data_IF_750814807711
#
_entry.id   IF_750814807711
#
_cell.length_a   1.000
_cell.length_b   1.000
_cell.length_c   1.000
_cell.angle_alpha   90.00
_cell.angle_beta   90.00
_cell.angle_gamma   90.00
#
_symmetry.space_group_name_H-M   'P 1'
#
loop_
_entity.id
_entity.type
_entity.pdbx_description
1 polymer ?
#
# COMPACT_ATOMS: atom_id res chain seq x y z
N UNK A 1 -8.50 -0.04 3.51
CA UNK A 1 -9.18 0.00 2.08
C UNK A 1 -8.55 -0.10 0.83
N UNK A 2 -7.34 0.19 0.79
CA UNK A 2 -6.47 -0.24 -0.42
C UNK A 2 -6.25 -1.59 -0.87
N UNK A 3 -6.61 -2.49 -0.34
CA UNK A 3 -6.41 -3.99 -0.22
C UNK A 3 -7.17 -4.45 -1.50
N UNK A 4 -8.44 -4.20 -1.73
CA UNK A 4 -9.57 -4.17 -2.85
C UNK A 4 -9.00 -4.16 -3.64
N UNK A 5 -8.07 -2.64 -3.74
CA UNK A 5 -7.91 -1.97 -5.05
C UNK A 5 -6.69 -2.70 -5.68
N UNK A 6 -6.12 -3.29 -5.03
CA UNK A 6 -4.86 -4.04 -5.26
C UNK A 6 -5.10 -5.25 -5.77
N UNK A 7 -5.55 -6.21 -5.32
CA UNK A 7 -6.33 -7.24 -5.73
C UNK A 7 -7.22 -7.67 -6.83
N UNK A 8 -8.53 -6.47 -7.41
CA UNK A 8 -8.62 -5.60 -8.45
C UNK A 8 -7.32 -5.77 -9.42
N UNK A 9 -6.91 -4.80 -9.28
CA UNK A 9 -5.44 -4.61 -10.35
C UNK A 9 -4.77 -5.73 -10.73
N UNK A 10 -4.06 -7.14 -9.57
CA UNK A 10 -3.63 -7.75 -9.91
C UNK A 10 -4.17 -9.20 -10.38
N UNK A 11 -5.92 -9.14 -9.87
CA UNK A 11 -6.84 -10.31 -10.23
C UNK A 11 -6.59 -11.47 -8.85
N UNK A 12 -5.76 -11.29 -7.94
CA UNK A 12 -5.23 -12.06 -7.08
C UNK A 12 -6.02 -11.81 -5.88
N UNK A 13 -6.50 -12.86 -4.89
CA UNK A 13 -7.14 -12.81 -3.31
C UNK A 13 -6.01 -12.66 -2.47
N UNK A 14 -5.86 -12.09 -2.07
CA UNK A 14 -4.92 -11.86 -0.37
C UNK A 14 -5.57 -12.32 0.59
N UNK A 15 -4.73 -14.08 1.26
CA UNK A 15 -5.69 -14.00 2.54
C UNK A 15 -4.70 -13.33 3.90
N UNK A 16 -3.66 -13.47 3.56
CA UNK A 16 -2.46 -12.44 4.74
C UNK A 16 -2.60 -11.32 3.69
N UNK A 17 -2.79 -9.83 4.46
CA UNK A 17 -2.48 -8.32 4.66
C UNK A 17 -1.88 -7.56 5.48
N UNK A 18 -0.16 -7.67 6.01
CA UNK A 18 -0.45 -6.94 7.32
C UNK A 18 0.59 -5.71 6.88
N UNK A 19 0.20 -4.92 7.00
CA UNK A 19 1.18 -3.90 6.82
C UNK A 19 2.30 -4.13 8.21
N UNK A 20 3.29 -4.35 7.49
CA UNK A 20 4.68 -4.32 8.88
C UNK A 20 5.64 -3.14 8.75
N UNK A 21 5.67 -1.66 7.92
CA UNK A 21 6.82 -1.10 7.86
C UNK A 21 5.68 0.32 7.06
N UNK A 22 5.95 1.58 7.78
CA UNK A 22 5.19 2.44 6.56
C UNK A 22 6.08 3.75 6.75
N UNK A 23 5.74 4.56 5.65
CA UNK A 23 6.41 5.89 5.64
C UNK A 23 5.70 7.04 4.99
N UNK A 24 5.62 8.26 5.34
CA UNK A 24 4.68 9.32 5.09
C UNK A 24 5.49 10.49 4.02
N UNK A 25 4.79 11.24 3.48
CA UNK A 25 5.06 12.10 2.68
C UNK A 25 3.90 13.02 2.96
N UNK A 26 4.32 14.42 2.87
CA UNK A 26 3.15 15.39 2.93
C UNK A 26 3.52 15.97 1.32
N UNK A 27 1.84 16.16 1.31
CA UNK A 27 1.60 16.53 -0.63
C UNK A 27 0.67 17.94 -0.16
N UNK A 28 -0.07 17.98 -1.24
CA UNK A 28 -1.51 18.19 -1.24
C UNK A 28 -2.51 17.33 -0.50
N UNK A 29 -2.32 16.57 0.65
CA UNK A 29 -2.97 15.33 0.93
C UNK A 29 -1.75 14.52 1.53
N UNK A 30 -1.48 13.27 2.21
CA UNK A 30 -0.55 12.80 2.43
C UNK A 30 -0.35 10.99 1.60
N UNK A 31 1.25 11.11 1.23
CA UNK A 31 1.43 9.71 0.28
C UNK A 31 1.66 8.56 1.63
N UNK A 32 1.19 7.83 1.73
CA UNK A 32 1.95 6.48 2.57
C UNK A 32 2.76 5.78 1.87
N UNK A 33 4.10 5.22 1.72
CA UNK A 33 4.56 3.95 1.14
C UNK A 33 4.49 3.13 2.25
N UNK A 34 3.51 1.89 2.08
CA UNK A 34 3.47 0.85 3.24
C UNK A 34 4.19 -0.89 2.60
N UNK A 35 4.93 -1.06 3.47
CA UNK A 35 5.29 -2.71 2.96
C UNK A 35 4.45 -3.10 3.76
N UNK A 36 3.83 -4.22 2.97
CA UNK A 36 3.17 -5.43 3.24
C UNK A 36 3.22 -6.16 3.50
N UNK A 37 3.27 -7.43 3.98
CA UNK A 37 3.24 -8.87 4.29
C UNK A 37 1.79 -9.44 3.64
N UNK A 38 2.17 -10.17 2.49
CA UNK A 38 1.15 -11.16 1.96
C UNK A 38 1.53 -12.23 1.86
N UNK A 39 2.25 -13.05 2.26
CA UNK A 39 2.61 -14.64 2.72
C UNK A 39 3.47 -14.45 3.63
N UNK A 40 3.95 -16.04 4.07
CA UNK A 40 5.38 -16.09 4.39
C UNK A 40 6.25 -15.79 4.26
N UNK A 41 7.00 -15.55 2.61
CA UNK A 41 8.15 -14.73 2.02
C UNK A 41 8.05 -13.61 1.36
N UNK A 42 6.54 -13.62 0.68
CA UNK A 42 6.37 -11.80 -0.23
C UNK A 42 5.80 -10.96 0.66
N UNK A 43 6.05 -9.86 -0.28
CA UNK A 43 5.78 -8.35 0.49
C UNK A 43 5.35 -7.76 -1.11
N UNK A 44 4.66 -6.79 -0.72
CA UNK A 44 4.36 -5.92 -1.73
C UNK A 44 4.06 -4.14 -1.10
N UNK A 45 4.71 -3.68 -1.87
CA UNK A 45 5.08 -2.20 -1.58
C UNK A 45 4.16 -1.27 -2.21
N UNK A 46 3.01 -0.76 -1.45
CA UNK A 46 1.88 0.47 -1.41
C UNK A 46 2.32 1.71 -1.43
N UNK A 47 2.26 2.41 -2.35
CA UNK A 47 1.62 3.96 -2.61
C UNK A 47 0.78 4.08 -2.25
N UNK A 48 -0.12 4.68 -1.19
CA UNK A 48 -1.50 5.42 -0.77
C UNK A 48 -1.79 6.86 -0.61
N UNK A 49 -2.39 7.16 -1.63
CA UNK A 49 -2.76 8.63 -1.29
C UNK A 49 -3.81 8.79 -0.53
N UNK A 50 -3.73 9.96 0.59
CA UNK A 50 -5.26 10.26 1.91
C UNK A 50 -5.04 11.43 1.26
N UNK A 51 -6.13 12.52 0.69
CA UNK A 51 -6.64 13.01 0.35
C UNK A 51 -6.99 14.52 1.69
N UNK A 52 -7.18 15.98 1.25
CA UNK A 52 -7.10 16.51 2.50
C UNK A 52 -8.53 16.10 3.59
N UNK A 53 -8.05 16.33 4.64
CA UNK A 53 -9.43 15.99 5.53
C UNK A 53 -11.10 16.36 5.11
N UNK A 54 -10.96 17.85 3.77
CA UNK A 54 -12.11 18.51 3.82
C UNK A 54 -12.45 17.56 2.37
N UNK A 55 -12.10 17.15 1.88
CA UNK A 55 -12.02 16.21 0.80
C UNK A 55 -13.09 15.22 0.94
N UNK A 56 -13.23 14.50 2.26
CA UNK A 56 -14.03 13.65 2.38
C UNK A 56 -13.87 11.85 1.74
N UNK A 57 -12.79 12.02 0.67
CA UNK A 57 -12.43 10.93 -0.18
C UNK A 57 -11.58 9.99 1.06
N UNK A 58 -11.56 8.54 0.68
CA UNK A 58 -11.07 7.47 1.00
C UNK A 58 -9.32 7.60 0.27
N UNK A 59 -8.76 6.54 0.86
CA UNK A 59 -7.43 5.74 0.43
C UNK A 59 -7.37 5.64 -0.67
N UNK A 60 -6.69 5.94 -1.78
CA UNK A 60 -6.53 5.71 -3.24
C UNK A 60 -4.99 4.71 -3.08
N UNK A 61 -4.84 4.12 -4.09
CA UNK A 61 -3.93 3.76 -3.76
C UNK A 61 -3.27 3.47 -5.77
N UNK A 62 -1.95 4.55 -5.36
CA UNK A 62 -1.36 5.04 -6.58
C UNK A 62 -0.67 4.32 -7.12
N UNK A 63 -0.06 3.30 -6.30
CA UNK A 63 1.31 2.71 -7.11
C UNK A 63 1.14 1.41 -6.51
N UNK A 64 2.03 0.46 -6.67
CA UNK A 64 2.33 -1.04 -5.82
C UNK A 64 3.52 -1.63 -6.78
N UNK A 65 4.47 -2.46 -5.69
CA UNK A 65 5.16 -3.37 -6.54
C UNK A 65 5.19 -4.30 -5.66
N UNK A 66 5.32 -5.66 -6.68
CA UNK A 66 5.12 -7.20 -6.20
C UNK A 66 6.36 -7.52 -5.77
N UNK A 67 6.56 -9.02 -5.86
CA UNK A 67 7.89 -9.74 -5.53
C UNK A 67 8.68 -9.07 -4.96
N UNK A 68 8.33 -8.13 -3.83
CA UNK A 68 9.41 -7.73 -2.69
C UNK A 68 9.23 -8.72 -1.37
N UNK A 69 10.32 -8.77 -0.86
CA UNK A 69 11.14 -9.34 0.18
C UNK A 69 10.79 -8.53 1.43
N UNK A 70 11.32 -9.08 2.67
CA UNK A 70 11.29 -8.26 4.24
C UNK A 70 12.63 -7.35 4.04
N UNK A 71 13.36 -7.42 3.61
CA UNK A 71 14.65 -6.93 4.18
C UNK A 71 14.60 -5.57 2.28
N UNK A 72 13.85 -5.97 1.63
CA UNK A 72 13.96 -4.59 0.59
C UNK A 72 13.48 -3.26 1.41
N UNK A 73 14.17 -2.72 0.85
CA UNK A 73 13.80 -0.56 1.69
C UNK A 73 12.62 -0.29 1.25
N UNK A 74 11.60 -0.07 2.20
CA UNK A 74 10.49 0.50 1.51
C UNK A 74 11.28 2.20 1.24
N UNK A 75 10.60 2.00 0.00
CA UNK A 75 10.64 3.66 -1.14
C UNK A 75 9.83 4.35 -0.82
#
# INVERSE_FOLDING_TARGET
QVKPQLEKDLKTIYLLFIAIEYKTQVVAGINYCIKVQVSEAEYVHLLAFVALPQENQGPELVRFSTDKTRDDPLE
#
